data_IF_836417587266
#
_entry.id   IF_836417587266
#
_cell.length_a   1.000
_cell.length_b   1.000
_cell.length_c   1.000
_cell.angle_alpha   90.00
_cell.angle_beta   90.00
_cell.angle_gamma   90.00
#
_symmetry.space_group_name_H-M   'P 1'
#
loop_
_entity.id
_entity.type
_entity.pdbx_description
1 polymer ?
#
# COMPACT_ATOMS: atom_id res chain seq x y z
N UNK A 1 -2.59 -7.20 8.21
CA UNK A 1 -1.27 -7.80 8.75
C UNK A 1 -0.20 -7.73 7.74
N UNK A 2 1.20 -8.09 8.72
CA UNK A 2 2.55 -8.04 7.59
C UNK A 2 3.78 -8.88 7.75
N UNK A 3 4.29 -9.35 6.81
CA UNK A 3 5.60 -10.05 6.74
C UNK A 3 6.96 -9.37 6.33
N UNK A 4 7.49 -9.94 7.36
CA UNK A 4 9.43 -8.82 6.65
C UNK A 4 9.98 -10.26 6.40
N UNK A 5 10.36 -9.94 4.99
CA UNK A 5 11.08 -10.87 3.87
C UNK A 5 12.29 -10.31 3.84
N UNK A 6 13.33 -11.12 3.92
CA UNK A 6 14.92 -11.12 3.70
C UNK A 6 15.00 -11.69 2.10
N UNK A 7 15.58 -10.55 0.74
CA UNK A 7 15.68 -11.14 -0.20
C UNK A 7 17.38 -11.86 -0.28
N UNK A 8 17.64 -13.15 -0.52
CA UNK A 8 19.08 -13.70 -0.40
C UNK A 8 19.92 -13.40 -1.16
N UNK A 9 19.62 -12.49 -2.17
CA UNK A 9 20.38 -12.10 -3.22
C UNK A 9 20.63 -10.74 -3.24
N UNK A 10 19.85 -10.16 -3.03
CA UNK A 10 20.46 -8.72 -2.36
C UNK A 10 20.67 -8.62 -1.26
N UNK A 11 20.38 -9.05 -0.44
CA UNK A 11 20.46 -8.65 1.31
C UNK A 11 19.52 -7.46 1.30
N UNK A 12 18.78 -7.36 1.02
CA UNK A 12 17.23 -6.20 1.59
C UNK A 12 16.32 -7.01 2.39
N UNK A 13 16.13 -6.30 2.95
CA UNK A 13 14.53 -6.55 3.67
C UNK A 13 13.57 -5.91 3.43
N UNK A 14 12.59 -6.51 3.34
CA UNK A 14 10.91 -6.15 2.62
C UNK A 14 9.78 -6.49 3.85
N UNK A 15 8.70 -5.38 3.85
CA UNK A 15 8.09 -5.58 4.87
C UNK A 15 6.80 -5.10 3.94
N UNK A 16 6.13 -6.50 3.99
CA UNK A 16 4.89 -6.35 2.90
C UNK A 16 3.98 -6.29 4.03
N UNK A 17 2.81 -5.25 3.27
CA UNK A 17 1.68 -4.89 4.53
C UNK A 17 0.46 -5.15 3.55
N UNK A 18 -0.66 -5.89 4.17
CA UNK A 18 -1.51 -5.85 4.06
C UNK A 18 -2.92 -5.80 4.84
N UNK A 19 -4.02 -5.38 4.19
CA UNK A 19 -5.44 -4.89 4.91
C UNK A 19 -6.43 -4.29 4.41
N UNK A 20 -7.21 -3.77 4.98
CA UNK A 20 -8.39 -2.58 4.90
C UNK A 20 -7.98 -1.29 4.19
N UNK A 21 -8.98 -0.93 3.06
CA UNK A 21 -7.89 -0.02 2.42
C UNK A 21 -7.67 1.57 3.53
N UNK A 22 -8.56 1.82 4.15
CA UNK A 22 -8.55 3.27 4.90
C UNK A 22 -7.51 2.49 6.05
N UNK A 23 -7.28 1.26 6.45
CA UNK A 23 -6.34 1.05 7.80
C UNK A 23 -4.90 1.31 7.08
N UNK A 24 -4.47 0.87 6.03
CA UNK A 24 -3.26 1.19 5.27
C UNK A 24 -3.17 2.04 4.50
N UNK A 25 -3.71 3.30 4.22
CA UNK A 25 -3.77 4.63 3.32
C UNK A 25 -3.29 5.39 3.94
N UNK A 26 -4.07 4.98 5.60
CA UNK A 26 -3.82 5.82 6.69
C UNK A 26 -2.64 5.85 7.36
N UNK A 27 -1.68 4.79 7.20
CA UNK A 27 0.00 5.04 7.46
C UNK A 27 0.85 5.01 6.10
N UNK A 28 0.12 4.84 4.56
CA UNK A 28 1.04 5.71 3.73
C UNK A 28 1.44 6.78 3.60
N UNK A 29 3.00 7.18 3.05
CA UNK A 29 3.23 8.38 2.78
C UNK A 29 3.39 9.02 1.08
N UNK A 30 3.80 7.81 0.66
CA UNK A 30 3.91 7.50 -0.86
C UNK A 30 3.61 6.24 -1.81
N UNK A 31 2.92 6.62 -2.58
CA UNK A 31 3.05 5.62 -3.88
C UNK A 31 3.99 4.85 -4.24
N UNK A 32 3.85 3.98 -4.59
CA UNK A 32 4.91 3.07 -5.70
C UNK A 32 4.47 3.28 -6.95
N UNK A 33 5.36 3.99 -7.95
CA UNK A 33 5.62 4.20 -9.17
C UNK A 33 7.15 4.69 -9.50
N UNK A 34 7.28 4.89 -10.94
CA UNK A 34 8.74 4.60 -11.40
C UNK A 34 9.47 5.74 -10.47
N UNK A 35 8.90 6.26 -9.99
CA UNK A 35 9.77 7.57 -9.13
C UNK A 35 9.54 8.04 -7.35
N UNK A 36 8.44 7.07 -7.00
CA UNK A 36 7.83 7.19 -5.55
C UNK A 36 7.15 8.90 -5.70
N UNK A 37 5.49 8.52 -5.66
CA UNK A 37 5.31 9.59 -5.99
C UNK A 37 4.36 9.78 -4.02
N UNK A 38 4.36 11.40 -3.71
CA UNK A 38 3.93 11.60 -2.04
C UNK A 38 2.48 11.19 -2.32
N UNK A 39 2.04 10.71 -1.28
CA UNK A 39 0.71 10.36 -1.35
C UNK A 39 -0.32 11.64 -0.75
N UNK A 40 -0.45 12.49 -1.48
CA UNK A 40 -1.35 13.97 -1.37
C UNK A 40 -2.62 13.40 -1.01
N UNK A 41 -3.32 14.39 -1.17
CA UNK A 41 -4.93 14.34 -0.65
C UNK A 41 -5.82 14.04 -1.28
N UNK A 42 -5.44 14.83 -2.61
CA UNK A 42 -5.95 14.66 -4.12
C UNK A 42 -6.00 13.27 -4.13
N UNK A 43 -4.63 12.37 -4.15
CA UNK A 43 -4.50 10.91 -4.65
C UNK A 43 -5.38 9.92 -3.67
N UNK A 44 -5.17 10.43 -2.59
CA UNK A 44 -6.15 9.86 -1.71
C UNK A 44 -7.68 9.89 -1.44
N UNK A 45 -8.03 10.95 -2.01
CA UNK A 45 -9.58 10.95 -2.21
C UNK A 45 -9.58 9.76 -3.51
N UNK A 46 -9.35 10.00 -4.38
CA UNK A 46 -9.11 9.15 -5.58
C UNK A 46 -9.26 7.78 -5.80
N UNK A 47 -8.04 7.33 -4.38
CA UNK A 47 -8.22 5.80 -4.01
C UNK A 47 -9.59 5.77 -2.96
N UNK A 48 -9.62 6.69 -2.45
CA UNK A 48 -11.17 6.46 -1.75
C UNK A 48 -11.97 5.74 -2.71
N UNK A 49 -12.35 6.61 -3.16
CA UNK A 49 -13.50 7.16 -4.23
C UNK A 49 -13.58 5.56 -5.19
N UNK A 50 -12.22 4.79 -5.62
CA UNK A 50 -11.79 3.89 -6.40
C UNK A 50 -12.45 2.40 -5.54
N UNK A 51 -12.04 2.66 -4.07
CA UNK A 51 -12.78 1.43 -3.23
C UNK A 51 -14.11 1.67 -3.02
N UNK A 52 -14.63 2.79 -3.19
CA UNK A 52 -16.21 3.09 -3.16
C UNK A 52 -16.83 2.11 -4.09
N UNK A 53 -16.07 2.28 -5.33
CA UNK A 53 -16.64 1.67 -6.90
C UNK A 53 -16.44 0.41 -6.47
N UNK A 54 -15.38 -0.20 -6.21
CA UNK A 54 -15.14 -1.64 -6.09
C UNK A 54 -16.40 -1.90 -4.67
N UNK A 55 -16.54 -1.95 -3.95
CA UNK A 55 -17.46 -2.11 -2.60
C UNK A 55 -18.76 -1.94 -3.56
N UNK A 56 -19.38 -1.23 -3.89
CA UNK A 56 -20.58 -1.40 -4.61
C UNK A 56 -21.09 -2.65 -5.91
N UNK A 57 -19.68 -2.98 -6.34
CA UNK A 57 -19.88 -3.84 -6.97
C UNK A 57 -19.89 -5.47 -6.36
N UNK A 58 -19.66 -5.28 -5.10
CA UNK A 58 -19.58 -6.46 -3.90
C UNK A 58 -18.45 -7.29 -3.95
N UNK A 59 -17.07 -5.87 -4.27
CA UNK A 59 -15.73 -6.89 -4.14
C UNK A 59 -15.40 -6.79 -3.04
N UNK A 60 -14.35 -7.50 -2.22
CA UNK A 60 -13.76 -7.42 -1.41
C UNK A 60 -12.49 -6.53 -1.88
N UNK A 61 -12.38 -5.17 -1.17
CA UNK A 61 -10.84 -4.50 -1.51
C UNK A 61 -9.46 -4.78 -0.19
N UNK A 62 -8.61 -4.97 -0.52
CA UNK A 62 -7.68 -5.05 0.02
C UNK A 62 -6.69 -4.35 -0.34
N UNK A 63 -5.77 -3.25 0.39
CA UNK A 63 -5.10 -2.51 0.08
C UNK A 63 -3.72 -3.37 0.67
N UNK A 64 -2.53 -2.83 -0.34
CA UNK A 64 -1.24 -3.39 0.00
C UNK A 64 -0.44 -2.39 -0.27
N UNK A 65 1.00 -2.82 0.67
CA UNK A 65 1.89 -1.35 1.27
C UNK A 65 3.34 -2.11 1.44
N UNK A 66 4.47 -1.66 0.70
CA UNK A 66 5.80 -1.90 1.23
C UNK A 66 6.84 -0.82 1.82
N UNK A 67 7.61 -1.33 2.71
CA UNK A 67 8.72 -0.90 3.25
C UNK A 67 10.02 -1.58 2.90
N UNK A 68 11.12 -0.76 1.69
CA UNK A 68 11.97 -1.74 1.19
C UNK A 68 12.91 -1.08 2.07
N UNK A 69 14.29 -1.72 2.48
CA UNK A 69 15.67 -1.58 3.26
C UNK A 69 15.30 -1.43 4.22
N UNK A 70 14.24 -2.55 4.82
CA UNK A 70 14.12 -2.75 6.48
C UNK A 70 15.06 -2.62 7.48
N UNK A 71 15.76 -2.27 8.11
CA UNK A 71 16.99 -2.25 8.66
C UNK A 71 16.60 -2.97 10.24
#
# INVERSE_FOLDING_TARGET
MSVLVEEKLTKRSHLFVKGAPESVLARCTSLQSSRGVPLESKTRQALELKVKEYAQQGLRVLALAVINDVH
#
